data_IF_176068035761
#
_entry.id   IF_176068035761
#
_cell.length_a   1.000
_cell.length_b   1.000
_cell.length_c   1.000
_cell.angle_alpha   90.00
_cell.angle_beta   90.00
_cell.angle_gamma   90.00
#
_symmetry.space_group_name_H-M   'P 1'
#
loop_
_entity.id
_entity.type
_entity.pdbx_description
1 polymer ?
#
# COMPACT_ATOMS: atom_id res chain seq x y z
N UNK A 1 1.48 -8.23 -30.00
CA UNK A 1 2.20 -7.30 -30.20
C UNK A 1 2.65 -6.59 -31.25
N UNK A 2 2.37 -5.44 -31.41
CA UNK A 2 3.70 -4.82 -32.76
C UNK A 2 5.23 -4.88 -31.96
N UNK A 3 6.36 -5.36 -32.72
CA UNK A 3 7.50 -5.54 -32.91
C UNK A 3 7.62 -4.49 -32.20
N UNK A 4 9.32 -3.73 -31.24
CA UNK A 4 9.76 -2.68 -30.76
C UNK A 4 10.05 -1.93 -31.55
N UNK A 5 10.19 -2.02 -32.60
CA UNK A 5 11.52 -1.84 -34.04
C UNK A 5 10.21 -1.48 -35.04
N UNK A 6 9.04 -1.76 -34.43
CA UNK A 6 8.16 -0.75 -36.12
C UNK A 6 8.39 0.81 -36.10
N UNK A 7 8.29 1.50 -37.20
CA UNK A 7 8.36 2.47 -37.61
C UNK A 7 7.26 3.16 -36.99
N UNK A 8 6.40 2.66 -37.21
CA UNK A 8 5.03 3.28 -35.96
C UNK A 8 4.78 3.41 -34.61
N UNK A 9 5.75 2.86 -33.86
CA UNK A 9 6.24 2.81 -32.55
C UNK A 9 7.45 3.74 -32.50
N UNK A 10 8.04 3.71 -33.28
CA UNK A 10 9.23 4.89 -33.05
C UNK A 10 8.50 6.36 -32.96
N UNK A 11 7.80 6.75 -34.37
CA UNK A 11 6.88 7.58 -34.51
C UNK A 11 5.74 7.88 -32.94
N UNK A 12 5.72 7.09 -32.47
CA UNK A 12 4.26 7.44 -31.39
C UNK A 12 5.34 7.88 -30.30
N UNK A 13 6.28 7.15 -29.72
CA UNK A 13 7.34 7.41 -29.01
C UNK A 13 8.19 8.60 -28.92
N UNK A 14 8.76 9.19 -30.27
CA UNK A 14 9.14 9.97 -30.57
C UNK A 14 7.91 11.19 -30.69
N UNK A 15 7.04 10.99 -31.22
CA UNK A 15 6.00 11.95 -30.58
C UNK A 15 5.63 12.62 -29.25
N UNK A 16 5.74 11.28 -28.29
CA UNK A 16 5.59 10.89 -26.81
C UNK A 16 6.48 11.83 -26.31
N UNK A 17 7.62 11.45 -26.86
CA UNK A 17 9.12 12.38 -26.27
C UNK A 17 9.33 13.20 -26.80
N UNK A 18 8.91 14.43 -27.90
CA UNK A 18 8.03 15.63 -28.43
C UNK A 18 7.18 16.08 -27.56
N UNK A 19 6.46 15.59 -26.99
CA UNK A 19 5.30 16.14 -26.03
C UNK A 19 5.32 16.39 -24.96
N UNK A 20 6.56 15.23 -24.16
CA UNK A 20 6.96 15.31 -23.14
C UNK A 20 8.12 16.24 -22.76
N UNK A 21 8.86 16.89 -24.47
CA UNK A 21 10.09 17.78 -24.24
C UNK A 21 9.03 19.16 -24.41
N UNK A 22 8.03 19.09 -24.35
CA UNK A 22 7.08 20.45 -25.02
C UNK A 22 6.96 21.01 -23.32
N UNK A 23 6.97 20.16 -22.34
CA UNK A 23 7.05 20.70 -20.91
C UNK A 23 8.70 20.95 -20.85
N UNK A 24 9.05 22.29 -21.78
CA UNK A 24 10.52 22.96 -21.65
C UNK A 24 11.41 23.72 -20.11
N UNK A 25 12.34 23.16 -20.29
CA UNK A 25 12.93 24.18 -19.57
C UNK A 25 12.29 25.47 -19.19
N UNK A 26 12.04 26.23 -20.29
CA UNK A 26 11.37 27.57 -19.96
C UNK A 26 10.46 27.63 -19.21
N UNK A 27 9.50 26.61 -18.92
CA UNK A 27 8.21 26.25 -18.67
C UNK A 27 8.29 25.80 -17.02
N UNK A 28 8.97 24.91 -16.48
CA UNK A 28 9.51 24.29 -15.39
C UNK A 28 10.20 25.55 -14.72
N UNK A 29 11.31 26.31 -15.09
CA UNK A 29 11.90 27.54 -14.47
C UNK A 29 10.97 28.70 -14.50
N UNK A 30 10.14 28.94 -15.14
CA UNK A 30 8.91 29.70 -15.05
C UNK A 30 8.32 29.56 -14.34
N UNK A 31 7.16 28.31 -13.70
CA UNK A 31 6.69 27.63 -13.03
C UNK A 31 7.47 27.75 -11.18
N UNK A 32 8.44 27.72 -11.40
CA UNK A 32 9.95 28.12 -10.25
C UNK A 32 10.16 28.96 -10.09
N UNK A 33 9.72 30.08 -10.75
CA UNK A 33 10.05 31.54 -10.25
C UNK A 33 9.42 32.65 -9.51
N UNK A 34 9.77 33.87 -8.56
CA UNK A 34 9.43 34.18 -7.64
C UNK A 34 7.89 34.37 -7.28
N UNK A 35 6.87 33.81 -8.26
CA UNK A 35 5.21 33.46 -8.17
C UNK A 35 4.97 32.63 -8.90
N UNK A 36 5.31 31.95 -7.91
CA UNK A 36 4.08 30.71 -8.94
C UNK A 36 2.68 30.39 -7.99
N UNK A 37 1.86 30.93 -8.54
CA UNK A 37 0.54 30.99 -8.24
C UNK A 37 0.06 29.63 -8.41
N UNK A 38 -0.78 29.46 -7.07
CA UNK A 38 -1.63 28.02 -6.82
C UNK A 38 -2.07 27.78 -8.33
N UNK A 39 -2.71 28.33 -9.03
CA UNK A 39 -3.58 28.13 -10.38
C UNK A 39 -2.64 27.65 -11.66
N UNK A 40 -1.27 28.06 -11.42
CA UNK A 40 -0.05 27.69 -12.57
C UNK A 40 0.02 25.89 -11.75
N UNK A 41 0.22 25.64 -10.35
CA UNK A 41 0.24 24.50 -10.01
C UNK A 41 -0.78 23.50 -10.14
N UNK A 42 -2.31 24.33 -10.15
CA UNK A 42 -3.21 23.39 -10.16
C UNK A 42 -3.59 22.54 -11.86
N UNK A 43 -2.94 23.75 -12.54
CA UNK A 43 -3.03 23.73 -14.12
C UNK A 43 -1.83 22.49 -14.58
N UNK A 44 -1.27 22.73 -13.87
CA UNK A 44 0.17 21.60 -14.15
C UNK A 44 0.16 20.15 -13.52
N UNK A 45 -0.96 19.84 -12.31
CA UNK A 45 -1.12 18.81 -11.67
C UNK A 45 -2.33 18.25 -12.36
N UNK A 46 -2.83 18.68 -12.81
CA UNK A 46 -4.45 18.56 -13.50
C UNK A 46 -4.53 18.12 -14.74
N UNK A 47 -3.30 18.36 -15.98
CA UNK A 47 -2.69 18.17 -16.72
C UNK A 47 -2.53 16.39 -16.88
N UNK A 48 -3.14 15.66 -17.45
CA UNK A 48 -2.96 14.06 -17.73
C UNK A 48 -2.04 13.68 -18.18
N UNK A 49 -1.32 14.52 -18.98
CA UNK A 49 0.19 14.11 -19.76
C UNK A 49 0.76 13.95 -18.48
N UNK A 50 1.03 15.47 -17.45
CA UNK A 50 2.04 15.39 -16.70
C UNK A 50 1.58 14.74 -15.76
N UNK A 51 0.45 14.30 -15.20
CA UNK A 51 0.10 13.63 -14.10
C UNK A 51 0.38 12.15 -14.77
N UNK A 52 0.33 11.71 -15.61
CA UNK A 52 1.24 10.35 -15.98
C UNK A 52 2.52 10.14 -16.31
N UNK A 53 2.88 11.24 -16.19
CA UNK A 53 4.51 11.01 -16.83
C UNK A 53 5.68 11.51 -15.41
N UNK A 54 6.55 10.88 -15.22
CA UNK A 54 7.66 11.74 -14.32
C UNK A 54 8.38 12.51 -14.45
N UNK A 55 8.82 13.09 -14.15
CA UNK A 55 9.49 14.32 -14.66
C UNK A 55 10.60 14.23 -13.70
N UNK A 56 11.87 13.79 -14.15
CA UNK A 56 12.85 13.73 -12.57
C UNK A 56 13.43 15.49 -11.99
N UNK A 57 14.25 15.92 -13.03
CA UNK A 57 14.15 17.00 -13.15
C UNK A 57 13.05 18.06 -12.15
N UNK A 58 11.77 18.37 -12.98
CA UNK A 58 10.74 18.91 -12.31
C UNK A 58 10.69 18.22 -10.57
N UNK A 59 10.72 16.83 -10.11
CA UNK A 59 10.34 16.46 -8.83
C UNK A 59 11.85 16.96 -8.26
N UNK A 60 12.99 17.71 -8.56
CA UNK A 60 14.37 18.18 -7.65
C UNK A 60 13.97 19.54 -7.36
N UNK A 61 13.61 20.24 -8.24
CA UNK A 61 12.89 21.95 -8.22
C UNK A 61 11.91 21.74 -7.30
N UNK A 62 10.87 21.24 -7.74
CA UNK A 62 9.85 21.03 -6.56
C UNK A 62 10.33 20.69 -4.87
N UNK A 63 11.18 19.69 -4.92
CA UNK A 63 11.66 19.29 -3.52
C UNK A 63 12.31 20.34 -2.83
N UNK A 64 13.37 21.60 -3.48
CA UNK A 64 14.06 22.38 -2.97
C UNK A 64 12.79 23.63 -2.81
N UNK A 65 11.97 23.76 -4.01
CA UNK A 65 10.95 24.89 -3.97
C UNK A 65 10.00 25.03 -2.67
N UNK A 66 8.99 24.11 -2.89
CA UNK A 66 8.09 23.57 -2.11
C UNK A 66 8.18 23.62 -0.65
N UNK A 67 9.19 23.52 0.27
CA UNK A 67 9.19 24.04 1.47
C UNK A 67 9.56 25.42 1.73
N UNK A 68 10.34 25.98 0.93
CA UNK A 68 10.17 28.13 0.88
C UNK A 68 8.38 28.60 0.83
N UNK A 69 7.61 27.79 -0.31
CA UNK A 69 6.77 28.34 -0.53
C UNK A 69 5.65 27.80 0.03
N UNK A 70 5.20 26.60 0.88
CA UNK A 70 4.35 25.99 1.25
C UNK A 70 2.94 26.54 1.87
N UNK A 71 3.59 28.06 3.05
CA UNK A 71 2.47 28.67 3.63
C UNK A 71 2.08 29.54 2.63
N UNK A 72 1.96 29.55 1.44
CA UNK A 72 1.36 30.55 0.69
C UNK A 72 0.13 29.53 -0.69
N UNK A 73 0.57 27.95 -0.43
CA UNK A 73 -0.28 27.11 -0.86
C UNK A 73 -1.59 27.12 -0.17
N UNK A 74 -2.70 26.80 -1.48
CA UNK A 74 -4.00 26.24 -0.85
C UNK A 74 -3.83 24.96 -0.86
N UNK A 75 -5.17 24.29 0.58
CA UNK A 75 -4.92 23.14 0.59
C UNK A 75 -5.59 22.27 -0.58
N UNK A 76 -6.10 22.60 -1.97
CA UNK A 76 -6.07 22.27 -2.97
C UNK A 76 -4.94 21.66 -3.30
N UNK A 77 -4.11 22.59 -3.68
CA UNK A 77 -2.90 22.72 -4.33
C UNK A 77 -2.23 21.79 -3.86
N UNK A 78 -1.91 21.73 -1.94
CA UNK A 78 -0.96 20.76 -1.59
C UNK A 78 -1.48 19.41 -2.14
N UNK A 79 -3.05 18.96 -2.07
CA UNK A 79 -3.73 18.19 -2.13
C UNK A 79 -2.85 17.49 -3.30
N UNK A 80 -3.13 17.96 -4.29
CA UNK A 80 -2.64 17.81 -5.62
C UNK A 80 -1.18 17.31 -5.72
N UNK A 81 -0.06 18.24 -5.85
CA UNK A 81 1.07 17.94 -4.85
C UNK A 81 1.26 16.49 -3.96
N UNK A 82 0.60 16.18 -3.10
CA UNK A 82 0.55 14.92 -2.38
C UNK A 82 -0.09 14.00 -3.22
N UNK A 83 -1.01 14.14 -3.95
CA UNK A 83 -1.57 13.01 -5.37
C UNK A 83 -0.54 12.61 -6.25
N UNK A 84 0.22 13.80 -6.69
CA UNK A 84 0.86 12.91 -7.39
C UNK A 84 2.31 12.51 -6.78
N UNK A 85 3.23 12.94 -5.56
CA UNK A 85 3.88 12.28 -5.03
C UNK A 85 3.65 10.46 -4.84
N UNK A 86 1.94 10.58 -4.22
CA UNK A 86 1.66 9.31 -4.08
C UNK A 86 1.64 8.20 -5.52
N UNK A 87 1.29 8.79 -6.29
CA UNK A 87 0.99 8.24 -7.77
C UNK A 87 2.45 7.32 -7.94
N UNK A 88 3.69 8.47 -8.13
CA UNK A 88 4.65 8.09 -8.33
C UNK A 88 5.65 7.40 -7.44
N UNK A 89 5.15 6.98 -6.44
CA UNK A 89 5.49 6.59 -5.57
C UNK A 89 7.11 7.14 -4.69
N UNK A 90 7.12 8.46 -4.83
CA UNK A 90 8.59 9.51 -4.45
C UNK A 90 8.63 9.59 -3.23
N UNK A 91 9.81 8.81 -2.83
CA UNK A 91 10.21 8.60 -0.99
C UNK A 91 11.02 9.97 -1.09
N UNK A 92 10.32 11.43 -1.60
CA UNK A 92 11.79 12.49 -1.47
C UNK A 92 11.53 13.30 0.06
N UNK A 93 12.62 13.33 1.05
CA UNK A 93 12.13 13.60 2.36
C UNK A 93 11.53 14.89 2.64
N UNK A 94 11.99 15.94 1.91
CA UNK A 94 11.84 16.76 1.68
C UNK A 94 10.36 17.89 1.16
N UNK A 95 10.00 17.18 0.32
CA UNK A 95 8.18 17.05 0.01
C UNK A 95 7.56 16.60 0.90
N UNK A 96 7.62 15.17 1.68
CA UNK A 96 7.03 14.88 2.25
C UNK A 96 7.03 15.15 3.97
N UNK A 97 8.01 16.00 4.02
CA UNK A 97 7.87 16.38 5.30
C UNK A 97 7.00 18.09 5.65
N UNK A 98 7.51 18.64 4.03
CA UNK A 98 7.01 19.99 3.86
C UNK A 98 5.24 19.53 4.27
N UNK A 99 4.96 18.52 3.45
CA UNK A 99 3.06 17.99 3.60
C UNK A 99 3.04 17.63 4.94
N UNK A 100 3.82 17.16 5.47
CA UNK A 100 3.64 16.92 6.72
C UNK A 100 3.44 18.44 8.02
N UNK A 101 4.60 19.02 7.75
CA UNK A 101 4.44 20.53 7.98
C UNK A 101 3.71 21.30 7.86
N UNK A 102 2.64 21.21 6.58
CA UNK A 102 1.21 21.56 6.23
C UNK A 102 0.16 21.25 7.04
N UNK A 103 0.13 19.78 7.03
CA UNK A 103 -0.88 19.14 7.89
C UNK A 103 -0.81 19.61 9.58
N UNK A 104 0.51 19.80 9.99
CA UNK A 104 0.38 20.04 11.95
C UNK A 104 0.31 21.15 11.65
N UNK A 105 0.42 22.22 10.42
CA UNK A 105 0.20 23.82 10.91
C UNK A 105 -1.67 24.09 11.18
N UNK A 106 -1.77 23.00 9.77
CA UNK A 106 -3.30 23.70 9.46
C UNK A 106 -4.01 22.23 8.95
N UNK A 107 -3.84 21.55 9.67
CA UNK A 107 -5.10 20.18 9.45
C UNK A 107 -6.43 20.64 10.31
N UNK A 108 -6.35 21.03 11.30
CA UNK A 108 -7.72 21.61 12.08
C UNK A 108 -8.65 22.18 10.89
N UNK A 109 -8.57 23.06 10.28
CA UNK A 109 -9.27 24.04 9.48
C UNK A 109 -9.51 23.18 8.19
N UNK A 110 -8.52 21.86 7.48
CA UNK A 110 -9.11 21.07 6.71
C UNK A 110 -10.34 19.93 6.49
N UNK A 111 -10.84 19.56 5.18
CA UNK A 111 -12.07 18.62 4.95
C UNK A 111 -11.03 17.83 5.58
N UNK A 112 -11.96 16.58 5.74
CA UNK A 112 -11.53 15.36 6.19
C UNK A 112 -10.89 14.50 4.57
N UNK A 113 -11.48 14.79 3.37
CA UNK A 113 -11.20 14.40 2.39
C UNK A 113 -9.66 15.14 1.80
N UNK A 114 -9.59 16.12 2.66
CA UNK A 114 -8.20 17.01 2.16
C UNK A 114 -7.11 15.99 3.11
N UNK A 115 -7.51 15.54 4.16
CA UNK A 115 -6.72 15.54 5.03
C UNK A 115 -5.89 14.37 4.85
N UNK A 116 -7.24 12.93 3.98
CA UNK A 116 -6.71 11.64 3.70
C UNK A 116 -5.72 12.33 2.53
N UNK A 117 -5.81 12.83 1.45
CA UNK A 117 -5.11 12.70 0.63
C UNK A 117 -3.74 13.33 1.09
N UNK A 118 -3.23 14.15 1.87
CA UNK A 118 -2.32 14.86 2.33
C UNK A 118 -1.71 13.67 3.13
N UNK A 119 -2.11 12.71 4.30
CA UNK A 119 -1.46 11.61 4.80
C UNK A 119 -1.29 10.18 3.80
N UNK A 120 -2.05 10.12 3.03
CA UNK A 120 -1.86 9.19 2.47
C UNK A 120 -0.36 8.71 1.51
N UNK A 121 0.23 9.64 0.85
CA UNK A 121 1.55 9.78 0.66
C UNK A 121 3.16 8.95 1.81
N UNK A 122 2.47 9.41 2.95
CA UNK A 122 3.23 8.62 3.86
C UNK A 122 3.51 7.25 4.13
N UNK A 123 2.27 6.96 3.97
CA UNK A 123 1.43 5.21 4.08
C UNK A 123 1.87 4.65 2.69
N UNK A 124 1.92 5.48 1.73
CA UNK A 124 2.06 4.75 0.30
C UNK A 124 3.67 4.81 0.26
N UNK A 125 4.36 5.70 0.70
CA UNK A 125 6.18 5.38 0.66
C UNK A 125 6.52 4.55 1.90
N UNK A 126 5.74 4.45 3.07
CA UNK A 126 6.35 3.66 4.27
C UNK A 126 7.39 4.57 4.72
N UNK A 127 7.30 5.94 4.79
CA UNK A 127 7.69 7.08 5.18
C UNK A 127 6.98 7.82 6.45
N UNK A 128 7.57 7.71 8.06
CA UNK A 128 7.29 8.61 9.09
C UNK A 128 7.86 9.51 8.75
N UNK A 129 6.98 10.78 8.75
CA UNK A 129 8.00 12.03 8.92
C UNK A 129 8.94 12.73 9.50
N UNK A 130 9.77 13.29 9.78
CA UNK A 130 10.31 14.20 10.66
C UNK A 130 9.78 14.08 11.51
N UNK A 131 8.32 14.98 11.99
CA UNK A 131 7.92 15.46 12.69
C UNK A 131 6.74 14.58 13.30
N UNK A 132 6.40 13.23 12.59
CA UNK A 132 5.91 12.48 13.28
C UNK A 132 5.11 12.64 15.06
N UNK A 133 6.00 13.00 15.99
CA UNK A 133 5.97 12.88 17.38
C UNK A 133 4.79 13.74 17.58
N UNK A 134 4.45 14.81 17.01
CA UNK A 134 3.81 16.21 17.17
C UNK A 134 2.57 15.73 15.87
N UNK A 135 3.01 15.68 15.07
CA UNK A 135 1.78 15.46 14.05
C UNK A 135 0.73 14.05 14.48
N UNK A 136 1.23 12.94 14.22
CA UNK A 136 0.23 12.02 14.37
C UNK A 136 -0.68 12.49 16.03
N UNK A 137 -0.32 12.97 17.20
CA UNK A 137 -1.12 13.09 18.04
C UNK A 137 -2.42 14.14 17.72
N UNK A 138 -1.77 15.14 17.05
CA UNK A 138 -3.23 15.79 16.77
C UNK A 138 -3.70 15.46 15.57
N UNK A 139 -3.25 14.67 14.45
CA UNK A 139 -4.10 13.88 13.65
C UNK A 139 -5.31 13.16 14.63
N UNK A 140 -4.82 12.39 15.27
CA UNK A 140 -5.46 11.77 16.64
C UNK A 140 -6.93 12.52 16.66
N UNK A 141 -6.24 14.00 17.25
CA UNK A 141 -7.28 14.75 18.32
C UNK A 141 -8.46 14.90 16.94
N UNK A 142 -8.02 15.65 15.83
CA UNK A 142 -8.59 15.66 14.47
C UNK A 142 -9.72 14.83 14.22
N UNK A 143 -9.26 13.67 13.93
CA UNK A 143 -10.17 12.31 13.64
C UNK A 143 -11.31 12.53 15.01
N UNK A 144 -11.04 12.11 16.23
CA UNK A 144 -12.19 12.23 17.08
C UNK A 144 -12.98 12.81 16.93
N UNK A 145 -12.91 14.23 16.53
CA UNK A 145 -13.91 15.61 16.29
C UNK A 145 -14.82 14.98 14.97
N UNK A 146 -14.33 14.28 13.66
CA UNK A 146 -14.18 14.14 12.23
C UNK A 146 -14.55 13.11 11.97
N UNK A 147 -14.56 11.47 13.02
CA UNK A 147 -14.45 10.54 12.91
C UNK A 147 -16.01 10.37 12.08
N UNK A 148 -17.17 10.74 12.63
CA UNK A 148 -18.68 10.72 12.47
C UNK A 148 -19.21 11.29 10.78
N UNK A 149 -18.14 12.31 10.64
CA UNK A 149 -19.08 13.12 9.61
C UNK A 149 -18.72 12.44 8.40
N UNK A 150 -17.19 11.74 8.18
CA UNK A 150 -16.25 11.33 7.36
C UNK A 150 -15.90 10.36 7.44
N UNK A 151 -17.05 8.73 7.40
CA UNK A 151 -16.71 8.09 7.73
C UNK A 151 -15.49 6.81 6.95
N UNK A 152 -15.48 6.97 5.65
CA UNK A 152 -14.73 6.71 4.50
C UNK A 152 -13.03 7.60 4.81
N UNK A 153 -13.50 8.82 5.07
CA UNK A 153 -11.85 9.38 4.86
C UNK A 153 -11.22 8.92 6.50
N UNK A 154 -12.20 9.08 7.29
CA UNK A 154 -11.48 8.31 8.28
C UNK A 154 -10.75 7.11 8.46
N UNK A 155 -11.74 6.35 8.12
CA UNK A 155 -11.09 4.75 8.18
C UNK A 155 -10.17 5.06 7.18
N UNK A 156 -9.89 5.61 6.31
CA UNK A 156 -8.70 5.38 5.01
C UNK A 156 -7.54 5.97 5.99
N UNK A 157 -7.53 7.35 6.53
CA UNK A 157 -6.70 7.89 7.28
C UNK A 157 -5.97 7.07 8.46
N UNK A 158 -6.69 6.82 9.00
CA UNK A 158 -6.74 5.08 10.08
C UNK A 158 -6.04 4.00 9.17
N UNK A 159 -6.38 3.97 8.45
CA UNK A 159 -5.27 2.80 8.10
C UNK A 159 -4.03 3.08 7.37
N UNK A 160 -4.30 4.26 6.75
CA UNK A 160 -2.20 5.13 6.76
C UNK A 160 -2.06 4.89 7.87
N UNK A 161 -2.70 5.16 9.28
CA UNK A 161 -1.26 5.06 10.37
C UNK A 161 -1.00 4.01 11.13
N UNK A 162 -2.01 2.52 10.67
CA UNK A 162 -1.87 1.44 10.75
C UNK A 162 -0.37 1.25 9.84
N UNK A 163 -0.78 1.21 8.59
CA UNK A 163 0.51 0.85 7.55
C UNK A 163 1.64 1.54 8.26
N UNK A 164 2.12 2.89 8.60
CA UNK A 164 3.03 3.43 9.44
C UNK A 164 3.54 2.90 10.99
N UNK A 165 2.55 1.86 11.14
CA UNK A 165 2.68 1.32 12.67
C UNK A 165 2.08 2.45 13.87
N UNK A 166 1.90 2.97 13.64
CA UNK A 166 0.65 4.28 14.95
C UNK A 166 -0.97 3.83 14.85
N UNK A 167 -1.11 3.42 15.95
CA UNK A 167 -2.05 2.97 16.46
C UNK A 167 -3.08 3.77 17.87
N UNK A 168 -4.13 4.61 17.56
CA UNK A 168 -4.39 5.70 17.52
C UNK A 168 -5.95 4.96 18.82
N UNK A 169 -6.00 4.86 19.47
CA UNK A 169 -6.66 3.86 20.46
C UNK A 169 -8.00 4.57 20.41
N UNK A 170 -7.86 5.93 21.37
CA UNK A 170 -9.40 6.85 21.36
C UNK A 170 -10.44 6.50 20.04
N UNK A 171 -9.76 6.92 18.30
CA UNK A 171 -10.49 6.89 17.65
C UNK A 171 -10.79 5.10 17.53
N UNK A 172 -10.03 4.31 17.56
CA UNK A 172 -10.24 3.16 17.28
C UNK A 172 -11.60 2.28 17.81
N UNK A 173 -11.68 3.39 18.91
CA UNK A 173 -13.09 2.78 20.39
C UNK A 173 -13.97 3.73 19.32
N UNK A 174 -13.76 4.41 18.75
CA UNK A 174 -15.14 5.07 17.70
C UNK A 174 -15.36 4.43 16.80
N UNK A 175 -14.70 4.18 16.00
CA UNK A 175 -14.50 3.66 14.38
C UNK A 175 -15.14 2.09 15.00
N UNK A 176 -14.78 1.73 15.60
CA UNK A 176 -15.45 0.17 16.33
C UNK A 176 -17.02 -0.21 16.60
N UNK A 177 -17.24 1.56 17.36
CA UNK A 177 -18.36 1.80 18.08
C UNK A 177 -19.62 1.26 17.32
N UNK A 178 -20.60 0.13 18.32
CA UNK A 178 -22.27 -0.28 17.17
C UNK A 178 -22.38 0.92 16.55
N UNK A 179 -22.40 2.25 16.94
CA UNK A 179 -23.26 3.21 16.45
C UNK A 179 -22.29 3.90 15.20
N UNK A 180 -21.23 3.99 15.02
CA UNK A 180 -19.94 4.08 14.07
C UNK A 180 -20.36 3.30 12.68
N UNK A 181 -20.03 1.64 13.02
CA UNK A 181 -20.60 0.39 12.02
C UNK A 181 -21.92 0.65 11.74
N UNK A 182 -23.14 1.11 12.15
CA UNK A 182 -24.35 0.73 11.89
C UNK A 182 -24.34 1.82 11.00
N UNK A 183 -24.49 2.97 11.53
CA UNK A 183 -23.94 4.23 10.43
C UNK A 183 -23.39 3.97 9.04
N UNK A 184 -22.26 3.37 9.00
CA UNK A 184 -21.41 2.94 7.61
C UNK A 184 -21.73 1.93 6.56
N UNK A 185 -22.73 0.98 7.34
CA UNK A 185 -23.57 -0.64 6.99
C UNK A 185 -24.37 0.83 6.14
N UNK A 186 -24.98 0.98 6.60
CA UNK A 186 -26.37 1.93 5.94
C UNK A 186 -26.20 2.80 4.79
N UNK A 187 -24.82 2.66 4.07
CA UNK A 187 -24.23 4.07 3.73
C UNK A 187 -23.75 3.07 2.39
N UNK A 188 -23.79 4.34 1.17
CA UNK A 188 -23.57 3.97 -0.01
C UNK A 188 -21.99 3.09 -0.68
N UNK A 189 -21.13 3.44 0.82
CA UNK A 189 -19.35 2.90 0.80
C UNK A 189 -19.50 1.63 2.04
N UNK A 190 -20.72 0.93 2.29
CA UNK A 190 -20.91 -0.11 3.34
C UNK A 190 -19.90 -1.04 2.90
N UNK A 191 -19.72 -1.25 1.53
CA UNK A 191 -19.00 -2.74 0.88
C UNK A 191 -17.11 -2.10 1.23
N UNK A 192 -16.89 -1.32 0.57
CA UNK A 192 -14.96 -0.58 0.87
C UNK A 192 -14.83 -0.22 2.36
N UNK A 193 -15.81 -0.11 3.08
CA UNK A 193 -15.26 0.32 4.44
C UNK A 193 -15.59 -0.94 5.16
N UNK A 194 -16.45 -1.76 4.90
CA UNK A 194 -16.24 -3.16 5.54
C UNK A 194 -14.77 -3.85 5.34
N UNK A 195 -14.55 -3.44 4.12
CA UNK A 195 -12.95 -4.31 3.80
C UNK A 195 -12.41 -3.36 4.96
N UNK A 196 -11.84 -2.03 5.06
CA UNK A 196 -11.13 -1.96 5.23
C UNK A 196 -11.70 -2.33 6.84
N UNK A 197 -12.63 -2.19 7.71
CA UNK A 197 -12.97 -2.41 9.18
C UNK A 197 -12.68 -3.73 9.05
N UNK A 198 -12.54 -4.63 8.80
CA UNK A 198 -12.01 -6.35 8.43
C UNK A 198 -10.54 -6.43 8.73
N UNK A 199 -9.59 -5.54 7.43
CA UNK A 199 -8.38 -5.72 8.07
C UNK A 199 -7.56 -4.68 9.31
N UNK A 200 -8.29 -3.63 9.66
CA UNK A 200 -8.16 -2.78 11.13
C UNK A 200 -8.25 -3.99 12.31
N UNK A 201 -9.18 -4.23 12.19
CA UNK A 201 -9.62 -5.42 13.14
C UNK A 201 -8.41 -6.23 13.29
N UNK A 202 -8.12 -7.47 12.13
CA UNK A 202 -7.42 -8.22 12.11
C UNK A 202 -5.50 -7.39 12.33
N UNK A 203 -5.15 -5.69 11.93
CA UNK A 203 -4.13 -5.54 12.20
C UNK A 203 -4.11 -4.96 13.58
N UNK A 204 -5.41 -4.83 14.36
CA UNK A 204 -4.90 -4.71 15.99
C UNK A 204 -4.86 -6.13 16.56
N UNK A 205 -5.37 -6.81 16.28
CA UNK A 205 -5.43 -8.07 16.76
C UNK A 205 -3.38 -8.50 16.67
N UNK A 206 -2.95 -8.39 15.20
CA UNK A 206 -1.60 -8.43 15.38
C UNK A 206 -0.89 -7.59 15.42
N UNK A 207 -1.05 -6.12 15.54
CA UNK A 207 -0.22 -5.24 15.86
C UNK A 207 -0.18 -4.63 17.39
N UNK A 208 -1.46 -4.99 17.95
CA UNK A 208 -1.60 -3.68 18.91
C UNK A 208 -2.52 -4.72 20.02
N UNK A 209 -1.53 -5.12 20.62
CA UNK A 209 -1.93 -6.44 21.46
C UNK A 209 -2.46 -5.63 22.95
N UNK A 210 -2.65 -4.65 23.48
CA UNK A 210 -2.82 -4.07 24.46
C UNK A 210 -4.11 -3.31 24.16
N UNK A 211 -4.63 -3.42 23.03
CA UNK A 211 -5.71 -2.83 22.81
C UNK A 211 -6.95 -3.40 23.34
N UNK A 212 -7.87 -2.99 24.38
CA UNK A 212 -8.72 -3.33 25.08
C UNK A 212 -9.98 -2.37 24.88
N UNK A 213 -10.37 -2.03 23.32
CA UNK A 213 -11.36 -1.56 23.01
C UNK A 213 -12.35 -2.29 22.42
N UNK A 214 -13.42 -2.00 21.45
CA UNK A 214 -14.27 -2.61 21.18
C UNK A 214 -13.74 -3.09 19.65
N UNK A 215 -14.26 -4.26 19.07
CA UNK A 215 -13.80 -4.97 18.03
C UNK A 215 -14.98 -5.34 17.06
N UNK A 216 -14.56 -5.67 15.90
CA UNK A 216 -15.80 -6.01 14.59
C UNK A 216 -16.22 -7.34 14.62
N UNK A 217 -17.56 -6.98 14.46
CA UNK A 217 -18.12 -8.34 15.03
C UNK A 217 -18.29 -9.14 13.97
N UNK A 218 -18.30 -10.30 14.24
CA UNK A 218 -17.45 -11.13 13.12
C UNK A 218 -18.74 -11.59 11.98
N UNK A 219 -20.18 -11.00 11.97
CA UNK A 219 -20.90 -10.51 10.75
C UNK A 219 -20.65 -9.96 9.85
N UNK A 220 -19.59 -8.78 10.16
CA UNK A 220 -19.85 -7.74 9.59
C UNK A 220 -17.94 -8.23 8.97
N UNK A 221 -16.91 -9.30 9.15
CA UNK A 221 -15.76 -9.87 8.77
C UNK A 221 -15.80 -10.62 7.49
N UNK A 222 -15.19 -9.69 6.53
CA UNK A 222 -15.43 -9.92 5.33
C UNK A 222 -13.73 -10.22 4.66
N UNK A 223 -13.16 -10.99 4.18
CA UNK A 223 -11.78 -10.96 3.36
C UNK A 223 -11.81 -9.94 2.72
N UNK A 224 -10.42 -8.85 2.66
CA UNK A 224 -10.31 -7.68 2.01
C UNK A 224 -10.16 -7.62 0.39
N UNK A 225 -9.33 -8.74 0.10
CA UNK A 225 -9.32 -8.71 -1.53
C UNK A 225 -10.12 -10.37 -1.58
N UNK A 226 -11.06 -10.86 -1.66
CA UNK A 226 -11.54 -12.04 -1.89
C UNK A 226 -11.69 -11.55 -3.60
N UNK A 227 -12.11 -10.69 -4.19
CA UNK A 227 -11.72 -9.84 -5.70
C UNK A 227 -11.28 -8.32 -5.55
N UNK A 228 -10.14 -8.87 -6.54
CA UNK A 228 -9.39 -7.78 -6.44
C UNK A 228 -9.57 -6.16 -6.64
N UNK A 229 -9.92 -5.18 -5.57
CA UNK A 229 -9.42 -4.07 -6.26
C UNK A 229 -8.31 -2.48 -6.09
N UNK A 230 -7.16 -4.12 -6.09
CA UNK A 230 -5.84 -3.56 -6.38
C UNK A 230 -5.70 -3.04 -7.73
N UNK A 231 -5.19 -1.94 -7.88
CA UNK A 231 -4.19 -1.57 -9.88
C UNK A 231 -3.51 -2.54 -10.34
N UNK A 232 -3.42 -4.03 -9.13
CA UNK A 232 -2.43 -5.48 -9.63
C UNK A 232 -3.17 -5.89 -10.52
N UNK A 233 -4.28 -5.84 -11.28
CA UNK A 233 -4.86 -6.65 -11.87
C UNK A 233 -4.24 -6.28 -13.39
N UNK A 234 -4.58 -4.67 -13.43
CA UNK A 234 -3.57 -3.70 -14.86
C UNK A 234 -1.77 -4.36 -14.88
N UNK A 235 -1.47 -4.26 -13.92
CA UNK A 235 -0.13 -4.49 -13.85
C UNK A 235 0.51 -5.98 -13.78
N UNK A 236 -0.51 -6.86 -13.94
CA UNK A 236 0.03 -8.67 -14.11
C UNK A 236 0.71 -8.80 -15.12
N UNK A 237 0.76 -8.39 -16.46
CA UNK A 237 1.04 -8.52 -17.87
C UNK A 237 2.95 -7.91 -17.82
N UNK A 238 3.31 -7.65 -16.35
CA UNK A 238 4.75 -7.03 -16.06
C UNK A 238 5.50 -8.05 -14.98
N UNK A 239 4.32 -9.19 -14.36
CA UNK A 239 4.76 -9.27 -13.07
C UNK A 239 5.61 -11.15 -13.74
N UNK A 240 6.89 -10.94 -12.34
CA UNK A 240 8.16 -12.26 -12.74
C UNK A 240 7.49 -13.40 -12.31
N UNK A 241 6.41 -13.41 -11.81
CA UNK A 241 5.40 -14.59 -11.30
C UNK A 241 5.55 -15.97 -12.42
N UNK A 242 5.03 -16.19 -13.20
CA UNK A 242 5.64 -16.95 -14.29
C UNK A 242 7.14 -17.62 -14.39
N UNK A 243 7.78 -16.89 -14.55
CA UNK A 243 9.10 -17.12 -14.20
C UNK A 243 9.73 -18.16 -12.85
N UNK A 244 9.17 -17.37 -11.75
CA UNK A 244 8.96 -18.01 -10.20
C UNK A 244 8.04 -19.20 -10.48
N UNK A 245 7.57 -19.36 -11.06
CA UNK A 245 6.58 -20.70 -10.89
C UNK A 245 7.12 -21.52 -11.69
N UNK A 246 8.01 -21.71 -13.34
CA UNK A 246 8.54 -21.88 -14.00
C UNK A 246 9.40 -22.70 -12.87
N UNK A 247 11.12 -21.80 -12.31
CA UNK A 247 11.75 -22.66 -11.78
C UNK A 247 11.39 -23.40 -10.28
N UNK A 248 9.81 -22.50 -9.55
CA UNK A 248 9.57 -23.99 -8.86
C UNK A 248 9.06 -25.47 -8.81
N UNK A 249 8.39 -24.79 -10.00
CA UNK A 249 7.97 -26.12 -10.47
C UNK A 249 8.95 -27.19 -11.07
N UNK A 250 10.24 -26.79 -11.56
CA UNK A 250 11.68 -27.87 -12.00
C UNK A 250 12.08 -28.18 -10.77
N UNK A 251 12.10 -27.34 -9.84
CA UNK A 251 13.21 -27.36 -8.31
C UNK A 251 12.51 -28.57 -7.64
N UNK A 252 11.13 -28.29 -6.73
CA UNK A 252 10.49 -29.01 -5.97
C UNK A 252 9.08 -29.68 -6.66
N UNK A 253 8.93 -29.56 -8.02
CA UNK A 253 7.39 -30.05 -8.33
C UNK A 253 6.16 -29.25 -7.68
N UNK A 254 5.71 -29.52 -9.14
CA UNK A 254 4.18 -28.45 -8.88
C UNK A 254 3.17 -28.89 -8.04
N UNK A 255 3.38 -30.32 -6.88
CA UNK A 255 2.49 -30.78 -5.76
C UNK A 255 3.20 -30.16 -4.74
N UNK A 256 4.15 -29.34 -4.52
CA UNK A 256 4.55 -28.75 -3.06
C UNK A 256 4.77 -27.69 -2.90
N UNK A 257 3.99 -26.87 -3.80
CA UNK A 257 3.47 -25.25 -3.30
C UNK A 257 1.92 -25.43 -4.13
N UNK A 258 1.55 -23.89 -3.24
CA UNK A 258 -0.17 -23.26 -3.92
C UNK A 258 0.10 -22.04 -4.52
N UNK A 259 -0.15 -21.48 -5.20
CA UNK A 259 0.04 -20.64 -5.98
C UNK A 259 -1.24 -19.51 -5.45
N UNK A 260 -0.99 -18.17 -5.84
CA UNK A 260 -1.99 -17.08 -5.66
C UNK A 260 -3.46 -17.25 -4.08
N UNK A 261 -2.62 -18.03 -3.62
CA UNK A 261 -3.48 -18.74 -1.82
C UNK A 261 -3.74 -17.61 -1.32
N UNK A 262 -5.49 -16.84 -0.59
CA UNK A 262 -5.75 -15.99 0.25
C UNK A 262 -5.71 -16.42 1.43
N UNK A 263 -4.76 -16.10 2.05
CA UNK A 263 -4.39 -16.08 3.54
C UNK A 263 -5.17 -15.24 4.63
N UNK A 264 -5.75 -15.37 6.06
CA UNK A 264 -6.07 -14.44 6.85
C UNK A 264 -5.46 -13.01 6.75
N UNK A 265 -5.68 -12.20 7.02
CA UNK A 265 -6.72 -11.41 6.73
C UNK A 265 -7.40 -11.27 5.41
N UNK A 266 -7.23 -11.79 4.36
CA UNK A 266 -7.47 -11.42 3.17
C UNK A 266 -6.40 -11.24 1.69
N UNK A 267 -4.92 -11.57 2.66
CA UNK A 267 -3.65 -11.44 1.52
C UNK A 267 -3.50 -12.52 0.97
N UNK A 268 -3.48 -11.81 -0.21
CA UNK A 268 -3.29 -12.78 -1.54
C UNK A 268 -1.66 -12.77 -1.52
N UNK A 269 -1.23 -14.10 -1.65
CA UNK A 269 0.29 -14.58 -1.46
C UNK A 269 0.63 -15.45 -2.42
N UNK A 270 2.27 -15.13 -3.03
CA UNK A 270 2.32 -15.51 -4.49
C UNK A 270 2.56 -17.08 -4.48
N UNK A 271 3.23 -17.53 -3.53
CA UNK A 271 3.60 -19.04 -3.56
C UNK A 271 3.53 -19.60 -1.79
N UNK A 272 3.33 -20.56 -1.77
CA UNK A 272 3.12 -21.12 -0.32
C UNK A 272 3.33 -22.24 -0.43
N UNK A 273 4.52 -22.66 0.28
CA UNK A 273 5.48 -23.84 0.39
C UNK A 273 5.45 -24.18 2.35
N UNK A 274 6.16 -25.46 2.34
CA UNK A 274 6.19 -25.77 3.94
C UNK A 274 7.64 -26.52 4.03
N UNK A 275 8.20 -26.12 4.38
CA UNK A 275 10.16 -26.72 4.09
C UNK A 275 10.20 -26.70 5.75
N UNK A 276 11.01 -27.78 5.74
CA UNK A 276 12.29 -28.25 6.97
C UNK A 276 13.29 -27.53 6.79
N UNK A 277 14.17 -27.79 8.32
CA UNK A 277 15.19 -26.92 8.77
C UNK A 277 16.36 -27.84 7.65
N UNK A 278 16.10 -28.87 7.07
CA UNK A 278 17.07 -29.58 6.15
C UNK A 278 16.70 -29.09 4.59
N UNK A 279 16.15 -27.65 4.78
CA UNK A 279 15.31 -27.23 2.86
C UNK A 279 14.98 -28.73 2.05
N UNK A 280 14.46 -29.68 2.70
CA UNK A 280 13.33 -30.66 2.13
C UNK A 280 12.04 -29.84 2.10
N UNK A 281 11.09 -30.02 0.90
CA UNK A 281 9.95 -29.73 0.68
C UNK A 281 8.64 -30.67 1.33
N UNK A 282 7.97 -30.50 1.83
CA UNK A 282 6.66 -30.96 2.09
C UNK A 282 5.54 -30.90 0.53
N UNK A 283 5.45 -32.33 0.14
CA UNK A 283 4.39 -32.48 -0.73
C UNK A 283 2.76 -32.36 -0.21
N UNK A 284 2.08 -31.13 -0.65
CA UNK A 284 0.90 -30.74 -0.40
C UNK A 284 -0.41 -31.88 -0.01
N UNK A 285 -0.25 -32.58 -0.60
CA UNK A 285 -0.69 -34.30 -0.35
C UNK A 285 -0.74 -34.72 1.39
N UNK A 286 0.68 -34.28 1.95
CA UNK A 286 0.68 -34.89 3.17
C UNK A 286 0.48 -33.36 4.07
N UNK A 287 -0.21 -32.62 3.65
CA UNK A 287 -0.57 -30.87 4.37
C UNK A 287 -1.90 -31.48 4.92
N UNK A 288 -2.38 -31.04 6.37
CA UNK A 288 -3.19 -31.62 6.64
C UNK A 288 -4.51 -30.83 5.85
N UNK A 289 -5.75 -31.43 5.75
CA UNK A 289 -6.95 -30.50 4.75
C UNK A 289 -7.36 -29.32 5.77
N UNK A 290 -7.43 -29.35 7.36
CA UNK A 290 -6.89 -28.11 8.06
C UNK A 290 -6.49 -27.05 7.08
N UNK A 291 -5.37 -27.09 7.50
CA UNK A 291 -4.57 -25.96 6.45
C UNK A 291 -4.95 -26.10 5.28
N UNK A 292 -5.54 -26.76 4.53
CA UNK A 292 -6.06 -26.24 3.23
C UNK A 292 -7.41 -25.68 2.89
N UNK A 293 -7.73 -25.29 4.24
CA UNK A 293 -9.23 -23.82 3.93
C UNK A 293 -8.98 -22.77 4.59
N UNK A 294 -9.18 -21.82 3.80
CA UNK A 294 -9.13 -20.66 4.01
C UNK A 294 -10.51 -20.75 5.71
N UNK A 295 -10.06 -19.89 6.90
CA UNK A 295 -10.82 -20.03 7.87
C UNK A 295 -12.37 -19.40 7.16
N UNK A 296 -12.83 -19.85 6.74
CA UNK A 296 -14.45 -19.58 6.13
C UNK A 296 -14.93 -20.20 7.53
N UNK A 297 -16.11 -19.54 8.53
CA UNK A 297 -17.03 -19.93 9.05
C UNK A 297 -17.32 -20.67 10.06
N UNK A 298 -15.83 -21.13 11.13
CA UNK A 298 -16.82 -21.30 12.53
C UNK A 298 -16.80 -20.14 13.14
N UNK A 299 -17.80 -20.18 14.03
CA UNK A 299 -18.01 -19.24 14.62
C UNK A 299 -17.43 -18.92 16.58
N UNK A 300 -16.32 -20.01 16.30
CA UNK A 300 -15.81 -19.99 17.66
C UNK A 300 -14.05 -18.85 17.28
N UNK A 301 -14.28 -17.95 18.56
CA UNK A 301 -13.50 -17.04 18.79
C UNK A 301 -12.22 -17.70 18.40
N UNK A 302 -11.55 -18.01 17.91
CA UNK A 302 -10.16 -18.16 17.78
C UNK A 302 -8.90 -17.40 16.84
N UNK A 303 -8.43 -17.05 17.63
CA UNK A 303 -7.31 -15.46 17.15
C UNK A 303 -6.42 -16.23 15.82
N UNK A 304 -6.40 -15.17 15.05
CA UNK A 304 -5.38 -15.35 13.76
C UNK A 304 -4.33 -16.04 13.62
N UNK A 305 -3.41 -15.74 14.64
CA UNK A 305 -2.39 -16.28 15.16
C UNK A 305 -2.55 -17.43 15.80
N UNK A 306 -3.48 -17.81 16.58
CA UNK A 306 -3.70 -19.30 17.21
C UNK A 306 -3.87 -20.31 15.79
N UNK A 307 -4.98 -19.57 14.58
CA UNK A 307 -5.12 -20.79 13.75
C UNK A 307 -3.71 -20.97 12.89
N UNK A 308 -2.69 -20.23 12.92
CA UNK A 308 -2.02 -20.41 12.03
C UNK A 308 -0.86 -21.72 12.75
N UNK A 309 -0.75 -20.99 13.84
CA UNK A 309 0.31 -21.69 14.98
C UNK A 309 -0.57 -23.19 15.27
N UNK A 310 -1.94 -23.70 15.20
CA UNK A 310 -2.38 -24.90 15.55
C UNK A 310 -2.14 -25.27 14.04
N UNK A 311 -1.97 -25.07 13.39
CA UNK A 311 -2.37 -25.85 11.62
C UNK A 311 -1.19 -25.82 11.47
N UNK A 312 0.58 -25.79 11.82
CA UNK A 312 1.56 -26.29 11.97
C UNK A 312 2.17 -27.21 12.88
N UNK A 313 1.38 -27.01 14.22
CA UNK A 313 2.36 -28.04 15.15
C UNK A 313 2.08 -29.53 14.94
N UNK A 314 1.28 -30.00 13.98
CA UNK A 314 1.10 -31.50 13.30
C UNK A 314 2.26 -31.64 12.32
N UNK A 315 2.70 -30.63 11.81
CA UNK A 315 3.89 -30.76 10.74
C UNK A 315 5.55 -30.97 11.26
N UNK A 316 5.60 -31.53 12.59
CA UNK A 316 6.70 -32.14 13.07
C UNK A 316 7.99 -31.56 12.29
N UNK A 317 8.31 -30.11 12.55
CA UNK A 317 9.81 -29.49 11.69
C UNK A 317 9.16 -28.72 10.54
N UNK A 318 8.22 -28.99 9.88
CA UNK A 318 7.90 -28.25 8.42
C UNK A 318 8.09 -26.44 9.20
N UNK A 319 8.29 -25.31 8.66
CA UNK A 319 7.85 -24.19 8.45
C UNK A 319 6.96 -23.78 6.82
N UNK A 320 5.63 -22.86 7.74
CA UNK A 320 5.10 -22.46 6.22
C UNK A 320 5.90 -21.65 5.51
N UNK A 321 6.31 -21.09 4.76
CA UNK A 321 7.20 -20.12 3.58
C UNK A 321 6.33 -20.03 2.43
N UNK A 322 6.19 -18.63 2.15
CA UNK A 322 5.90 -17.82 1.84
C UNK A 322 6.57 -16.49 1.20
N UNK A 323 6.77 -17.53 -0.33
CA UNK A 323 7.66 -16.77 -1.47
C UNK A 323 6.97 -15.59 -1.88
N UNK A 324 7.73 -14.20 -1.63
CA UNK A 324 6.54 -12.58 -2.28
C UNK A 324 7.38 -12.50 -3.46
N UNK A 325 6.54 -12.72 -4.53
CA UNK A 325 7.32 -11.87 -5.78
C UNK A 325 7.01 -10.35 -5.55
N UNK A 326 8.37 -9.65 -5.82
CA UNK A 326 8.40 -8.48 -5.31
C UNK A 326 8.03 -7.39 -6.91
N UNK A 327 7.51 -7.65 -7.70
CA UNK A 327 7.26 -6.21 -8.94
C UNK A 327 8.27 -4.98 -8.61
N UNK A 328 8.50 -4.20 -9.80
CA UNK A 328 8.79 -2.89 -9.36
C UNK A 328 7.94 -1.73 -8.58
N UNK A 329 6.51 -1.83 -8.99
CA UNK A 329 5.22 -1.22 -8.42
C UNK A 329 4.61 -1.46 -6.76
N UNK A 330 5.48 -3.02 -6.54
CA UNK A 330 5.60 -2.87 -4.99
C UNK A 330 7.07 -2.30 -4.21
N UNK A 331 7.72 -1.58 -4.89
CA UNK A 331 8.71 -0.57 -4.22
C UNK A 331 7.93 0.79 -4.84
N UNK A 332 8.63 1.79 -3.41
CA UNK A 332 9.27 3.38 -3.59
C UNK A 332 10.01 3.85 -4.84
N UNK A 333 9.63 4.31 -5.56
CA UNK A 333 10.37 4.92 -6.84
C UNK A 333 11.84 5.16 -6.51
N UNK A 334 12.86 4.05 -7.46
CA UNK A 334 14.21 4.29 -7.26
C UNK A 334 14.83 3.51 -5.66
N UNK A 335 13.88 2.87 -5.23
CA UNK A 335 14.45 2.81 -3.88
C UNK A 335 13.82 0.92 -3.61
N UNK A 336 14.71 0.27 -2.87
CA UNK A 336 14.44 -0.78 -2.03
C UNK A 336 13.10 -0.82 -1.00
N UNK A 337 12.94 -0.32 -0.48
CA UNK A 337 11.69 -0.08 0.43
C UNK A 337 10.35 -0.30 -0.21
N UNK A 338 9.37 -1.00 0.32
CA UNK A 338 8.52 -1.52 0.20
C UNK A 338 7.40 -0.40 0.35
N UNK A 339 6.44 -0.36 -0.52
CA UNK A 339 4.86 0.69 -0.14
C UNK A 339 4.30 -0.02 0.92
N UNK A 340 3.91 1.47 1.89
CA UNK A 340 3.47 0.74 3.18
C UNK A 340 2.15 -0.08 3.07
N UNK A 341 1.25 -0.78 2.16
CA UNK A 341 0.74 -1.73 2.07
C UNK A 341 1.02 -3.38 1.98
N UNK A 342 2.57 -3.31 1.07
CA UNK A 342 3.34 -4.28 1.56
C UNK A 342 3.88 -4.37 2.51
N UNK A 343 4.82 -3.34 3.29
CA UNK A 343 5.54 -3.70 3.95
C UNK A 343 4.74 -4.19 5.30
N UNK A 344 3.33 -3.23 5.77
CA UNK A 344 1.91 -4.18 6.64
C UNK A 344 1.91 -5.43 6.30
N UNK A 345 1.89 -5.87 5.30
CA UNK A 345 1.24 -7.23 5.19
C UNK A 345 2.51 -8.33 5.23
N UNK A 346 3.83 -8.33 4.82
CA UNK A 346 4.83 -8.68 5.35
C UNK A 346 4.81 -8.57 6.79
N UNK A 347 4.71 -7.78 7.59
CA UNK A 347 5.07 -7.43 8.77
C UNK A 347 3.69 -8.86 9.53
N UNK A 348 2.45 -8.06 8.74
CA UNK A 348 1.46 -9.19 9.09
C UNK A 348 1.43 -11.17 9.02
N UNK A 349 1.69 -11.61 7.92
CA UNK A 349 2.32 -12.52 7.83
C UNK A 349 3.33 -13.11 8.73
N UNK A 350 4.42 -12.40 9.00
CA UNK A 350 5.56 -12.44 10.10
C UNK A 350 4.87 -13.18 11.34
N UNK A 351 3.86 -11.80 12.11
CA UNK A 351 3.03 -12.43 12.95
C UNK A 351 2.30 -13.55 13.30
N UNK A 352 1.47 -13.85 11.98
CA UNK A 352 0.92 -15.60 12.22
C UNK A 352 1.88 -16.06 11.83
N UNK A 353 3.21 -16.66 12.09
CA UNK A 353 3.80 -17.28 11.48
C UNK A 353 4.42 -17.74 10.55
N UNK A 354 4.10 -17.30 9.41
CA UNK A 354 4.76 -17.46 8.04
C UNK A 354 6.46 -17.03 8.06
N UNK A 355 7.02 -18.12 7.43
CA UNK A 355 8.38 -17.28 6.83
C UNK A 355 8.25 -16.85 5.57
N UNK A 356 8.70 -15.69 5.73
CA UNK A 356 8.70 -14.69 4.19
C UNK A 356 10.07 -14.62 3.61
N UNK A 357 10.00 -15.14 2.43
CA UNK A 357 11.44 -14.87 1.19
C UNK A 357 10.81 -14.32 0.32
N UNK A 358 11.72 -12.85 0.13
CA UNK A 358 10.96 -12.07 -0.89
C UNK A 358 11.95 -12.12 -2.31
N UNK A 359 11.44 -12.35 -2.83
CA UNK A 359 12.23 -11.84 -4.52
C UNK A 359 12.20 -10.62 -5.28
N UNK A 360 12.91 -9.70 -5.00
CA UNK A 360 12.87 -8.36 -5.29
C UNK A 360 13.18 -8.80 -6.98
N UNK A 361 12.14 -7.78 -7.98
CA UNK A 361 12.03 -7.73 -9.44
C UNK A 361 13.60 -7.27 -10.04
N UNK A 362 14.75 -6.64 -9.05
CA UNK A 362 16.09 -6.00 -9.60
C UNK A 362 17.09 -7.13 -9.60
N UNK A 363 16.60 -8.38 -8.82
CA UNK A 363 17.47 -9.32 -8.86
C UNK A 363 16.45 -10.77 -10.36
N UNK A 364 15.40 -10.48 -10.04
CA UNK A 364 14.24 -11.71 -11.31
C UNK A 364 14.87 -11.04 -12.67
N UNK A 365 15.25 -9.49 -12.93
CA UNK A 365 15.83 -8.78 -14.08
C UNK A 365 16.88 -9.16 -14.45
N UNK A 366 18.19 -9.54 -13.30
CA UNK A 366 19.25 -9.96 -13.81
C UNK A 366 19.28 -11.68 -14.08
N UNK A 367 18.52 -11.90 -13.53
CA UNK A 367 17.98 -13.54 -13.80
C UNK A 367 17.43 -13.92 -15.41
N UNK A 368 16.84 -12.79 -15.70
CA UNK A 368 15.72 -13.32 -16.74
C UNK A 368 16.89 -12.85 -18.32
N UNK A 369 17.99 -11.92 -17.62
CA UNK A 369 18.80 -11.51 -19.03
C UNK A 369 17.92 -10.14 -19.42
N UNK A 370 16.81 -9.54 -18.94
CA UNK A 370 16.64 -7.88 -19.14
C UNK A 370 17.33 -7.12 -18.32
N UNK A 371 18.41 -6.70 -18.66
CA UNK A 371 19.39 -5.91 -18.22
C UNK A 371 18.53 -4.11 -18.86
N UNK A 372 17.97 -3.15 -17.97
CA UNK A 372 18.00 -2.21 -18.45
C UNK A 372 18.50 -1.71 -19.83
N UNK A 373 18.52 -1.31 -20.75
CA UNK A 373 19.09 -0.55 -22.00
C UNK A 373 18.61 0.77 -21.54
#
# INVERSE_FOLDING_TARGET
GLPGESPLVRVLEDESRSRLGRFNQKDVSMVFSSEANNKALEAIFSSQLFYENRQERFIRSMAEWLPRKAENLTPYTMALIAKYVARHRLREPRLLDTIANFLLKRGEQLDSKVIQKLVFPFSRMNYRPSNHGELFPKLEAILEQKAGSSPLATVNILMSMFQLSHFPQTVLHQVFSPGFITNVMSSPYALIVRRYLSLLDAAVELEFREYSGPRLDPRYRVLMFEHALTADEANRKYSYKGLVAEALRQLVGEECYRQDEVLPPGYCTDFLLWINRSGTVLPLSRVPAASRAPPATSPVSMSLRSSVLALTSDLQDFAPVVLSVNDKWHYCQNSDILVGSRAMRDRHLRLLGYCLVQLPYTELEKVSGIEEA
#
